data_IF_554676088733
#
_entry.id   IF_554676088733
#
_cell.length_a   1.000
_cell.length_b   1.000
_cell.length_c   1.000
_cell.angle_alpha   90.00
_cell.angle_beta   90.00
_cell.angle_gamma   90.00
#
_symmetry.space_group_name_H-M   'P 1'
#
loop_
_entity.id
_entity.type
_entity.pdbx_description
1 polymer ?
#
# COMPACT_ATOMS: atom_id res chain seq x y z
N UNK A 1 36.41 -28.87 -5.99
CA UNK A 1 36.08 -28.68 -4.56
C UNK A 1 34.32 -28.66 -4.46
N UNK A 2 34.26 -29.37 -4.35
CA UNK A 2 32.83 -29.60 -4.25
C UNK A 2 32.27 -29.17 -2.52
N UNK A 3 32.25 -28.10 -2.67
CA UNK A 3 31.51 -27.57 -0.57
C UNK A 3 30.50 -27.96 -0.71
N UNK A 4 30.97 -28.85 0.99
CA UNK A 4 30.12 -29.50 1.16
C UNK A 4 28.84 -28.64 1.69
N UNK A 5 27.49 -29.04 1.31
CA UNK A 5 26.15 -28.16 1.87
C UNK A 5 26.26 -28.48 3.45
N UNK A 6 26.04 -27.42 4.22
CA UNK A 6 26.00 -27.56 5.64
C UNK A 6 24.40 -27.67 5.76
N UNK A 7 24.05 -28.57 6.76
CA UNK A 7 22.81 -29.34 7.40
C UNK A 7 22.06 -27.80 7.04
N UNK A 8 22.79 -26.60 8.56
CA UNK A 8 21.71 -25.69 8.48
C UNK A 8 21.56 -24.53 7.48
N UNK A 9 21.91 -24.78 6.54
CA UNK A 9 22.25 -24.23 5.35
C UNK A 9 20.22 -24.35 4.31
N UNK A 10 20.73 -25.84 4.32
CA UNK A 10 19.25 -26.94 4.00
C UNK A 10 18.29 -26.54 4.83
N UNK A 11 18.19 -26.45 5.87
CA UNK A 11 16.98 -26.20 6.66
C UNK A 11 16.74 -24.86 6.59
N UNK A 12 17.55 -23.51 6.50
CA UNK A 12 17.37 -22.51 6.57
C UNK A 12 16.49 -22.30 5.25
N UNK A 13 16.87 -23.04 3.99
CA UNK A 13 16.35 -22.54 2.71
C UNK A 13 14.93 -23.83 2.55
N UNK A 14 15.28 -24.83 3.66
CA UNK A 14 13.44 -25.61 3.54
C UNK A 14 12.52 -24.79 4.13
N UNK A 15 13.24 -23.92 5.34
CA UNK A 15 12.22 -22.92 5.75
C UNK A 15 11.47 -21.89 5.24
N UNK A 16 12.71 -21.32 4.36
CA UNK A 16 12.34 -20.28 3.66
C UNK A 16 11.53 -20.52 2.15
N UNK A 17 11.42 -21.48 2.09
CA UNK A 17 10.29 -22.01 0.92
C UNK A 17 9.19 -22.53 1.84
N UNK A 18 9.08 -23.18 2.78
CA UNK A 18 7.61 -23.54 3.26
C UNK A 18 6.75 -21.86 3.60
N UNK A 19 8.30 -21.01 4.29
CA UNK A 19 7.31 -19.64 4.24
C UNK A 19 6.76 -19.31 3.21
N UNK A 20 7.56 -19.05 1.80
CA UNK A 20 7.18 -18.77 0.79
C UNK A 20 5.76 -19.18 0.14
N UNK A 21 5.51 -20.37 0.30
CA UNK A 21 4.08 -21.38 0.22
C UNK A 21 3.23 -20.60 1.05
N UNK A 22 3.86 -20.41 2.19
CA UNK A 22 2.42 -19.84 3.07
C UNK A 22 2.18 -18.12 2.46
N UNK A 23 3.06 -17.89 2.35
CA UNK A 23 2.72 -16.39 1.74
C UNK A 23 1.83 -16.15 0.32
N UNK A 24 2.09 -17.20 -0.52
CA UNK A 24 1.57 -17.46 -1.61
C UNK A 24 0.34 -17.92 -1.73
N UNK A 25 -0.28 -18.60 -0.50
CA UNK A 25 -1.19 -19.59 -0.52
C UNK A 25 -2.69 -18.73 -0.39
N UNK A 26 -2.56 -17.75 -0.35
CA UNK A 26 -4.05 -16.59 -0.20
C UNK A 26 -3.96 -16.22 -1.60
N UNK A 27 -2.97 -15.63 -1.68
CA UNK A 27 -2.88 -15.42 -3.24
C UNK A 27 -3.68 -16.19 -4.78
N UNK A 28 -2.48 -17.21 -4.43
CA UNK A 28 -3.32 -18.57 -5.35
C UNK A 28 -5.02 -18.78 -4.94
N UNK A 29 -5.56 -18.94 -4.14
CA UNK A 29 -6.82 -19.19 -3.08
C UNK A 29 -7.24 -18.19 -4.58
N UNK A 30 -7.10 -16.67 -3.99
CA UNK A 30 -8.16 -15.85 -4.47
C UNK A 30 -8.22 -15.84 -6.31
N UNK A 31 -7.01 -16.22 -6.83
CA UNK A 31 -6.38 -16.30 -8.04
C UNK A 31 -7.37 -17.56 -8.45
N UNK A 32 -7.68 -18.62 -8.04
CA UNK A 32 -8.25 -19.85 -8.19
C UNK A 32 -9.88 -19.64 -8.21
N UNK A 33 -10.01 -18.94 -7.11
CA UNK A 33 -11.65 -18.64 -6.54
C UNK A 33 -12.10 -17.69 -7.82
N UNK A 34 -11.54 -16.82 -8.04
CA UNK A 34 -11.83 -15.74 -9.37
C UNK A 34 -12.23 -16.67 -11.07
N UNK A 35 -11.93 -18.15 -10.57
CA UNK A 35 -12.49 -18.83 -11.87
C UNK A 35 -13.59 -19.52 -11.59
N UNK A 36 -14.32 -19.30 -10.27
CA UNK A 36 -15.14 -20.56 -9.78
C UNK A 36 -16.79 -19.75 -10.47
N UNK A 37 -17.35 -20.52 -10.81
CA UNK A 37 -18.60 -20.28 -10.93
C UNK A 37 -19.66 -19.82 -9.85
N UNK A 38 -20.20 -19.22 -9.66
CA UNK A 38 -21.18 -17.90 -8.69
C UNK A 38 -21.87 -19.93 -8.13
N UNK A 39 -22.41 -20.49 -9.05
CA UNK A 39 -23.30 -21.68 -8.42
C UNK A 39 -22.78 -22.40 -7.74
N UNK A 40 -21.01 -22.60 -7.72
CA UNK A 40 -20.20 -23.82 -6.86
C UNK A 40 -20.20 -22.26 -6.09
N UNK A 41 -19.78 -21.69 -5.73
CA UNK A 41 -19.28 -20.67 -4.26
C UNK A 41 -20.84 -20.53 -3.94
N UNK A 42 -21.61 -20.46 -3.94
CA UNK A 42 -22.73 -20.32 -3.41
C UNK A 42 -22.78 -21.92 -2.62
N UNK A 43 -22.73 -22.75 -3.20
CA UNK A 43 -23.37 -24.27 -2.47
C UNK A 43 -21.44 -24.92 -2.17
N UNK A 44 -20.36 -24.12 -1.82
CA UNK A 44 -19.43 -24.53 -0.60
C UNK A 44 -19.16 -23.51 -0.03
N UNK A 45 -19.01 -23.89 1.32
CA UNK A 45 -18.95 -23.17 2.66
C UNK A 45 -17.17 -23.13 2.77
N UNK A 46 -16.61 -23.90 2.23
CA UNK A 46 -15.36 -24.02 2.51
C UNK A 46 -14.27 -23.97 1.40
N UNK A 47 -13.09 -23.72 1.95
CA UNK A 47 -11.96 -23.64 0.41
C UNK A 47 -12.10 -24.00 -0.70
N UNK A 48 -12.66 -23.88 -1.92
CA UNK A 48 -12.30 -24.19 -3.38
C UNK A 48 -10.64 -24.05 -3.36
N UNK A 49 -10.22 -25.38 -3.83
CA UNK A 49 -8.49 -25.53 -3.22
C UNK A 49 -8.53 -26.22 -5.54
N UNK A 50 -9.94 -26.07 -5.81
CA UNK A 50 -9.46 -25.84 -7.69
C UNK A 50 -11.20 -25.93 -8.09
N UNK A 51 -11.03 -25.49 -9.15
CA UNK A 51 -12.56 -25.34 -9.70
C UNK A 51 -12.91 -26.61 -10.27
N UNK A 52 -14.29 -26.79 -10.21
CA UNK A 52 -14.96 -27.98 -11.38
C UNK A 52 -14.60 -27.73 -12.43
N UNK A 53 -15.46 -26.56 -12.66
CA UNK A 53 -15.59 -25.85 -14.21
C UNK A 53 -14.90 -24.73 -13.95
N UNK A 54 -14.36 -24.32 -14.90
CA UNK A 54 -12.93 -22.69 -15.27
C UNK A 54 -14.81 -21.85 -16.03
N UNK A 55 -14.61 -20.47 -15.23
CA UNK A 55 -15.55 -19.81 -16.35
C UNK A 55 -14.66 -18.18 -16.07
N UNK A 56 -15.40 -17.23 -16.84
CA UNK A 56 -14.92 -15.72 -16.59
C UNK A 56 -15.94 -15.21 -16.29
N UNK A 57 -17.16 -15.75 -15.40
CA UNK A 57 -18.50 -15.19 -15.42
C UNK A 57 -17.92 -13.93 -13.73
N UNK A 58 -16.97 -14.22 -13.41
CA UNK A 58 -16.66 -13.03 -12.24
C UNK A 58 -16.42 -12.11 -13.31
N UNK A 59 -15.44 -12.13 -13.60
CA UNK A 59 -14.94 -11.20 -14.89
C UNK A 59 -15.68 -10.26 -15.84
N UNK A 60 -16.75 -11.06 -16.52
CA UNK A 60 -17.89 -10.34 -17.10
C UNK A 60 -18.91 -9.11 -15.99
N UNK A 61 -19.19 -10.12 -14.98
CA UNK A 61 -20.03 -9.44 -14.27
C UNK A 61 -19.76 -7.99 -13.61
N UNK A 62 -18.25 -8.27 -13.20
CA UNK A 62 -17.35 -6.61 -12.82
C UNK A 62 -17.30 -6.19 -13.85
N UNK A 63 -17.22 -6.03 -15.45
CA UNK A 63 -17.72 -5.49 -16.68
C UNK A 63 -18.67 -4.49 -17.37
N UNK A 64 -19.35 -5.88 -17.15
CA UNK A 64 -20.56 -5.68 -17.96
C UNK A 64 -21.77 -5.31 -16.93
N UNK A 65 -22.00 -5.92 -15.97
CA UNK A 65 -23.27 -5.87 -15.09
C UNK A 65 -22.87 -4.83 -14.01
N UNK A 66 -22.11 -3.78 -13.81
CA UNK A 66 -21.91 -2.92 -12.85
C UNK A 66 -23.00 -1.76 -12.79
N UNK A 67 -23.69 -1.47 -11.56
CA UNK A 67 -24.36 -0.44 -11.53
C UNK A 67 -23.86 1.21 -11.52
N UNK A 68 -22.62 1.18 -11.43
CA UNK A 68 -21.77 2.42 -11.88
C UNK A 68 -21.32 2.22 -13.31
N UNK A 69 -21.74 1.84 -14.69
CA UNK A 69 -21.73 1.64 -15.90
C UNK A 69 -22.76 2.79 -16.11
N UNK A 70 -24.09 2.46 -15.52
CA UNK A 70 -25.25 3.20 -15.90
C UNK A 70 -25.00 4.77 -15.57
N UNK A 71 -24.30 4.94 -14.36
CA UNK A 71 -24.07 6.31 -13.58
C UNK A 71 -23.08 7.31 -14.69
N UNK A 72 -22.01 6.30 -14.47
CA UNK A 72 -21.03 7.25 -15.22
C UNK A 72 -19.93 6.73 -16.27
N UNK A 73 -20.62 6.10 -16.95
CA UNK A 73 -20.34 5.30 -18.53
C UNK A 73 -19.40 4.38 -18.28
N UNK A 74 -18.87 3.98 -16.59
CA UNK A 74 -17.67 2.93 -16.90
C UNK A 74 -17.87 2.24 -15.73
N UNK A 75 -17.00 0.58 -15.58
CA UNK A 75 -17.44 0.09 -14.46
C UNK A 75 -16.71 0.76 -12.98
N UNK A 76 -17.03 0.01 -11.91
CA UNK A 76 -16.86 1.00 -10.93
C UNK A 76 -14.62 0.42 -10.61
N UNK A 77 -14.64 -1.02 -11.36
CA UNK A 77 -13.75 -1.28 -10.67
C UNK A 77 -12.62 -0.36 -11.72
N UNK A 78 -12.62 -0.11 -12.94
CA UNK A 78 -12.05 0.55 -13.69
C UNK A 78 -11.99 2.23 -13.12
N UNK A 79 -12.95 3.04 -12.70
CA UNK A 79 -13.27 4.33 -11.82
C UNK A 79 -12.36 3.82 -10.85
N UNK A 80 -12.59 2.55 -9.79
CA UNK A 80 -11.54 2.75 -8.35
C UNK A 80 -9.90 2.66 -8.85
N UNK A 81 -9.20 1.83 -9.93
CA UNK A 81 -8.38 1.55 -10.14
C UNK A 81 -7.54 3.32 -11.25
N UNK A 82 -8.21 3.80 -11.48
CA UNK A 82 -7.99 5.50 -11.61
C UNK A 82 -7.70 5.94 -10.47
N UNK A 83 -8.83 5.95 -9.53
CA UNK A 83 -9.05 7.04 -8.37
C UNK A 83 -7.62 6.44 -7.38
N UNK A 84 -7.66 5.33 -7.20
CA UNK A 84 -6.31 4.87 -6.84
C UNK A 84 -5.23 4.98 -7.24
N UNK A 85 -4.77 5.14 -8.34
CA UNK A 85 -3.57 5.65 -9.31
C UNK A 85 -3.58 7.44 -8.87
N UNK A 86 -4.26 7.97 -9.20
CA UNK A 86 -4.06 9.74 -9.13
C UNK A 86 -4.34 9.72 -7.78
N UNK A 87 -5.04 9.23 -6.86
CA UNK A 87 -4.68 9.07 -5.07
C UNK A 87 -3.83 9.23 -4.70
N UNK A 88 -2.42 7.83 -5.31
CA UNK A 88 -1.26 7.84 -4.86
C UNK A 88 -0.40 7.95 -5.29
N UNK A 89 0.31 8.15 -6.70
CA UNK A 89 0.63 8.99 -7.66
C UNK A 89 1.23 10.12 -7.10
N UNK A 90 0.18 10.99 -7.18
CA UNK A 90 0.01 12.72 -6.88
C UNK A 90 0.66 13.08 -5.73
N UNK A 91 0.21 12.13 -4.75
CA UNK A 91 1.05 12.39 -3.34
C UNK A 91 2.09 11.78 -2.88
N UNK A 92 2.65 10.85 -3.95
CA UNK A 92 3.97 10.15 -3.72
C UNK A 92 4.96 11.10 -4.39
N UNK A 93 4.63 11.45 -5.60
CA UNK A 93 5.63 11.97 -6.88
C UNK A 93 5.82 13.68 -5.67
N UNK A 94 4.58 14.30 -5.17
CA UNK A 94 4.67 15.65 -4.48
C UNK A 94 5.32 15.16 -3.40
N UNK A 95 5.24 14.25 -2.50
CA UNK A 95 5.73 14.15 -1.07
C UNK A 95 7.09 13.47 -1.05
N UNK A 96 7.29 13.20 -2.31
CA UNK A 96 9.24 12.22 -2.75
C UNK A 96 9.95 13.70 -2.74
N UNK A 97 9.40 14.21 -3.36
CA UNK A 97 10.09 16.20 -3.62
C UNK A 97 10.56 17.03 -2.26
N UNK A 98 9.21 17.11 -1.63
CA UNK A 98 9.27 17.86 -0.29
C UNK A 98 10.17 16.57 0.56
N UNK A 99 10.21 16.26 0.28
CA UNK A 99 10.86 14.34 1.73
C UNK A 99 12.67 14.71 0.98
N UNK A 100 12.55 15.13 -0.10
CA UNK A 100 14.03 15.38 -0.76
C UNK A 100 14.35 16.52 -0.28
N UNK A 101 13.85 17.93 -0.52
CA UNK A 101 13.97 18.82 0.10
C UNK A 101 14.79 19.12 1.64
N UNK A 102 13.72 18.83 2.06
CA UNK A 102 14.10 18.51 3.56
C UNK A 102 15.10 17.53 3.81
N UNK A 103 15.43 16.74 3.26
CA UNK A 103 16.61 15.90 3.19
C UNK A 103 17.99 16.20 3.13
N UNK A 104 18.00 16.76 1.86
CA UNK A 104 18.85 17.83 1.70
C UNK A 104 19.47 18.56 2.83
N UNK A 105 18.15 19.45 3.44
CA UNK A 105 18.06 20.55 4.10
C UNK A 105 18.88 20.20 5.25
N UNK A 106 18.39 18.98 6.05
CA UNK A 106 19.09 18.60 6.98
C UNK A 106 20.65 17.49 6.80
N UNK A 107 20.63 17.63 5.78
CA UNK A 107 22.33 17.19 5.45
C UNK A 107 22.97 17.69 4.87
N UNK A 108 22.76 18.97 4.45
CA UNK A 108 24.07 19.79 3.81
C UNK A 108 23.81 21.02 4.13
N UNK A 109 23.25 21.09 4.83
CA UNK A 109 22.35 22.52 5.13
C UNK A 109 22.51 22.83 6.51
N UNK A 110 23.39 24.35 7.23
CA UNK A 110 23.84 24.60 8.68
C UNK A 110 22.42 25.85 8.90
N UNK A 111 21.56 24.96 9.63
CA UNK A 111 20.90 25.84 10.34
C UNK A 111 20.36 25.48 11.63
N UNK A 112 19.75 26.76 13.09
CA UNK A 112 19.83 26.31 14.42
C UNK A 112 18.69 25.41 14.66
N UNK A 113 19.11 24.77 15.45
CA UNK A 113 18.20 23.35 16.08
C UNK A 113 18.64 22.18 15.03
N UNK A 114 18.72 22.43 13.82
CA UNK A 114 18.70 21.15 12.84
C UNK A 114 18.63 19.86 13.89
N UNK A 115 19.61 19.14 14.35
CA UNK A 115 19.46 18.01 15.01
C UNK A 115 18.65 18.14 15.78
N UNK A 116 18.44 18.60 17.05
CA UNK A 116 17.02 18.49 17.65
C UNK A 116 15.61 18.35 16.89
N UNK A 117 15.69 19.09 15.56
CA UNK A 117 14.85 19.35 14.95
C UNK A 117 14.52 17.82 14.25
N UNK A 118 15.91 17.08 13.82
CA UNK A 118 15.40 16.07 13.17
C UNK A 118 15.37 14.69 13.86
N UNK A 119 15.74 15.05 15.36
CA UNK A 119 15.39 13.57 16.46
C UNK A 119 13.75 14.04 16.85
N UNK A 120 13.66 15.15 16.95
CA UNK A 120 12.09 15.35 16.85
C UNK A 120 11.03 14.33 16.32
N UNK A 121 11.40 14.80 14.70
CA UNK A 121 10.57 14.02 13.45
C UNK A 121 11.04 12.87 13.78
N UNK A 122 11.73 12.21 13.69
CA UNK A 122 11.90 10.56 14.21
C UNK A 122 11.34 9.97 15.35
N UNK A 123 11.43 10.82 16.60
CA UNK A 123 10.13 10.63 17.79
C UNK A 123 8.64 10.59 17.35
N UNK A 124 8.57 11.47 16.72
CA UNK A 124 7.34 11.69 16.41
C UNK A 124 6.58 10.71 15.42
N UNK A 125 7.91 9.88 14.30
CA UNK A 125 7.51 8.60 13.75
C UNK A 125 6.93 7.91 14.51
N UNK A 126 7.44 7.14 15.55
CA UNK A 126 6.65 6.16 16.48
C UNK A 126 5.90 5.94 17.31
N UNK A 127 4.78 7.32 17.27
CA UNK A 127 3.48 7.43 17.37
C UNK A 127 2.58 6.51 16.44
N UNK A 128 2.15 5.53 16.81
CA UNK A 128 1.41 4.99 16.07
C UNK A 128 -0.09 6.07 15.39
N UNK A 129 0.51 6.49 14.77
CA UNK A 129 -0.88 7.83 14.26
C UNK A 129 -2.32 6.65 13.56
N UNK A 130 -2.40 5.21 13.12
CA UNK A 130 -3.50 5.00 13.24
C UNK A 130 -4.32 4.77 14.85
N UNK A 131 -3.36 4.80 15.66
CA UNK A 131 -4.73 5.24 17.18
C UNK A 131 -5.15 6.56 16.80
N UNK A 132 -5.02 7.20 16.18
CA UNK A 132 -5.85 8.67 15.81
C UNK A 132 -6.80 8.52 14.67
N UNK A 133 -7.13 7.53 14.16
CA UNK A 133 -8.00 7.42 13.11
C UNK A 133 -9.20 8.21 13.13
N UNK A 134 -9.98 8.01 14.04
CA UNK A 134 -11.00 8.55 14.46
C UNK A 134 -11.11 10.06 14.89
N UNK A 135 -10.16 10.67 15.03
CA UNK A 135 -9.45 12.24 15.54
C UNK A 135 -9.61 12.85 14.27
N UNK A 136 -8.69 11.96 13.44
CA UNK A 136 -8.79 12.60 12.39
C UNK A 136 -10.21 12.81 11.59
N UNK A 137 -10.61 11.82 11.09
CA UNK A 137 -11.73 11.75 10.69
C UNK A 137 -12.75 12.97 11.20
N UNK A 138 -12.90 12.88 12.52
CA UNK A 138 -13.57 13.83 13.02
C UNK A 138 -13.11 15.60 12.72
N UNK A 139 -11.85 15.45 12.80
CA UNK A 139 -11.17 17.14 12.28
C UNK A 139 -11.45 17.28 11.09
N UNK A 140 -11.17 16.17 9.73
CA UNK A 140 -11.44 16.18 8.35
C UNK A 140 -13.21 16.36 8.52
N UNK A 141 -13.92 16.53 9.25
CA UNK A 141 -15.48 16.45 9.00
C UNK A 141 -15.94 17.81 9.09
N UNK A 142 -14.81 18.18 10.38
CA UNK A 142 -15.36 19.66 11.30
C UNK A 142 -14.63 20.29 10.02
N UNK A 143 -13.98 20.09 9.36
CA UNK A 143 -13.30 21.33 8.24
C UNK A 143 -13.75 21.31 7.09
N UNK A 144 -15.11 19.90 6.62
CA UNK A 144 -15.58 20.04 5.68
C UNK A 144 -14.69 19.49 4.55
N UNK A 145 -14.08 18.46 4.84
CA UNK A 145 -13.26 17.43 4.08
C UNK A 145 -13.60 16.08 3.66
N UNK A 146 -14.55 15.86 4.71
CA UNK A 146 -15.74 14.44 4.37
C UNK A 146 -16.30 14.54 3.05
N UNK A 147 -17.45 13.67 3.08
CA UNK A 147 -18.52 13.63 1.66
C UNK A 147 -17.76 14.04 0.16
N UNK A 148 -18.22 15.18 -0.37
CA UNK A 148 -18.12 15.31 -1.70
C UNK A 148 -16.46 15.80 -1.34
N UNK A 149 -16.14 15.93 -0.92
CA UNK A 149 -14.42 16.61 -0.70
C UNK A 149 -13.27 15.19 0.15
N UNK A 150 -14.06 14.04 -0.01
CA UNK A 150 -13.42 13.32 0.63
C UNK A 150 -12.41 12.46 0.12
N UNK A 151 -11.62 13.01 -0.81
CA UNK A 151 -10.24 12.46 -1.37
C UNK A 151 -9.53 13.56 -0.85
N UNK A 152 -9.37 14.69 -0.46
CA UNK A 152 -8.89 16.03 0.10
C UNK A 152 -7.64 15.24 1.26
N UNK A 153 -8.60 14.20 2.38
CA UNK A 153 -7.87 13.62 3.61
C UNK A 153 -6.49 12.33 3.36
N UNK A 154 -7.28 12.15 1.77
CA UNK A 154 -5.85 11.24 1.19
C UNK A 154 -4.92 12.31 0.52
N UNK A 155 -5.50 12.94 -0.20
CA UNK A 155 -4.28 13.64 -1.13
C UNK A 155 -3.55 14.60 -0.33
N UNK A 156 -3.82 15.33 0.68
CA UNK A 156 -3.21 16.84 1.01
C UNK A 156 -2.17 16.14 1.81
N UNK A 157 -2.50 15.54 2.96
CA UNK A 157 -1.40 15.01 4.07
C UNK A 157 -0.57 14.39 3.40
N UNK A 158 -0.53 13.27 2.40
CA UNK A 158 0.85 13.00 1.77
C UNK A 158 1.30 13.41 0.71
N UNK A 159 1.04 15.01 0.42
CA UNK A 159 2.04 15.63 -0.38
C UNK A 159 2.71 15.96 0.40
N UNK A 160 2.91 16.25 1.74
CA UNK A 160 3.88 16.68 2.66
C UNK A 160 5.10 15.67 2.86
N UNK A 161 4.76 14.99 2.37
CA UNK A 161 6.28 13.82 2.49
C UNK A 161 6.19 12.66 3.62
N UNK A 162 6.97 11.85 3.61
CA UNK A 162 7.16 10.85 4.88
C UNK A 162 8.10 11.58 5.86
N UNK A 163 8.15 11.32 6.97
CA UNK A 163 9.54 11.41 8.22
C UNK A 163 10.32 10.35 7.69
N UNK A 164 9.55 9.26 7.13
CA UNK A 164 10.82 7.72 6.91
C UNK A 164 11.69 7.90 5.49
N UNK A 165 10.74 8.24 4.34
CA UNK A 165 11.55 9.11 3.13
C UNK A 165 12.64 10.22 3.53
N UNK A 166 12.23 11.16 4.49
CA UNK A 166 13.40 11.81 4.75
C UNK A 166 14.57 11.24 5.31
N UNK A 167 14.37 10.35 6.33
CA UNK A 167 15.08 10.33 6.85
C UNK A 167 15.81 9.02 5.94
N UNK A 168 15.77 8.28 5.32
CA UNK A 168 16.36 7.23 4.59
C UNK A 168 16.91 8.04 3.34
N UNK A 169 16.72 9.57 2.57
CA UNK A 169 17.03 10.18 1.76
C UNK A 169 18.20 11.09 2.15
N UNK A 170 18.47 11.74 3.69
CA UNK A 170 19.18 12.43 4.67
C UNK A 170 20.61 11.07 4.53
N UNK A 171 19.92 9.78 4.87
CA UNK A 171 21.60 8.85 4.77
C UNK A 171 22.01 8.70 4.00
N UNK A 172 21.12 8.26 2.41
CA UNK A 172 22.00 9.03 1.39
C UNK A 172 22.83 9.79 1.03
N UNK A 173 22.33 11.02 1.13
CA UNK A 173 23.13 12.36 0.81
C UNK A 173 24.03 12.44 2.17
N UNK A 174 24.21 12.12 3.50
CA UNK A 174 25.54 12.62 3.79
C UNK A 174 26.26 11.64 3.57
N UNK A 175 26.38 10.29 2.87
CA UNK A 175 27.45 9.69 1.75
C UNK A 175 28.00 10.32 0.48
N UNK A 176 27.37 11.74 0.33
CA UNK A 176 27.41 12.18 -1.18
C UNK A 176 28.46 13.55 -0.44
N UNK A 177 29.76 13.39 -1.12
CA UNK A 177 30.52 14.17 -0.40
C UNK A 177 30.02 15.83 -1.03
#
# INVERSE_FOLDING_TARGET
>A
MKKKVSVARVLIVAALILYTVFLFFPIITILLTSFVPSNELATNTGFVWWPKEFTLDAYKTIFEYDSYVDMVGMPGLLLGLFNTLWLTLIPLLVGLVVAGFSAYAFSKMNFPFKEKLFKFSVIIRSVPLGAFAVISYIFYSAIGWTGERGMLPLLIPGMFGSIGTMFFLRLFFDGIP
#
